data_IF_945557674566
#
_entry.id   IF_945557674566
#
_cell.length_a   1.000
_cell.length_b   1.000
_cell.length_c   1.000
_cell.angle_alpha   90.00
_cell.angle_beta   90.00
_cell.angle_gamma   90.00
#
_symmetry.space_group_name_H-M   'P 1'
#
loop_
_entity.id
_entity.type
_entity.pdbx_description
1 polymer ?
#
# COMPACT_ATOMS: atom_id res chain seq x y z
N UNK A 1 -34.72 -18.08 -14.87
CA UNK A 1 -33.23 -17.39 -15.42
C UNK A 1 -32.73 -16.71 -14.07
N UNK A 2 -31.33 -17.04 -13.98
CA UNK A 2 -30.74 -16.34 -12.68
C UNK A 2 -29.73 -15.27 -13.21
N UNK A 3 -29.81 -14.34 -13.25
CA UNK A 3 -29.38 -13.54 -14.10
C UNK A 3 -27.79 -13.23 -13.00
N UNK A 4 -26.99 -13.80 -13.23
CA UNK A 4 -25.37 -13.19 -13.16
C UNK A 4 -24.94 -11.61 -12.99
N UNK A 5 -24.81 -11.46 -11.57
CA UNK A 5 -24.55 -9.75 -11.54
C UNK A 5 -23.10 -10.10 -11.78
N UNK A 6 -23.07 -9.01 -12.76
CA UNK A 6 -22.36 -8.22 -13.41
C UNK A 6 -20.50 -7.47 -12.60
N UNK A 7 -19.89 -9.25 -12.17
CA UNK A 7 -18.23 -8.83 -11.41
C UNK A 7 -17.58 -8.25 -11.85
N UNK A 8 -16.91 -7.15 -11.50
CA UNK A 8 -15.15 -7.31 -12.33
C UNK A 8 -14.47 -6.88 -11.17
N UNK A 9 -13.33 -7.55 -11.48
CA UNK A 9 -12.08 -7.00 -10.40
C UNK A 9 -11.58 -6.25 -10.15
N UNK A 10 -11.09 -6.17 -9.32
CA UNK A 10 -10.78 -4.42 -8.75
C UNK A 10 -9.69 -4.21 -9.81
N UNK A 11 -9.63 -2.91 -10.42
CA UNK A 11 -8.73 -2.36 -11.35
C UNK A 11 -7.63 -0.77 -10.88
N UNK A 12 -6.12 -0.90 -10.83
CA UNK A 12 -5.63 0.23 -10.09
C UNK A 12 -5.97 1.11 -11.55
N UNK A 13 -6.02 2.36 -11.11
CA UNK A 13 -5.99 3.29 -12.36
C UNK A 13 -5.19 4.34 -12.18
N UNK A 14 -4.69 4.50 -10.61
CA UNK A 14 -4.01 5.10 -9.95
C UNK A 14 -3.07 4.90 -8.81
N UNK A 15 -1.85 4.82 -8.75
CA UNK A 15 -0.91 3.96 -8.06
C UNK A 15 -1.61 4.32 -6.30
N UNK A 16 -0.68 3.45 -5.51
CA UNK A 16 -0.66 4.39 -4.57
C UNK A 16 0.50 5.06 -3.99
N UNK A 17 0.43 6.35 -3.26
CA UNK A 17 1.61 7.31 -2.83
C UNK A 17 1.67 7.20 -1.76
N UNK A 18 3.33 7.38 -1.01
CA UNK A 18 3.66 6.99 -0.15
C UNK A 18 4.52 8.79 -0.16
N UNK A 19 3.94 9.53 1.14
CA UNK A 19 4.31 10.73 1.56
C UNK A 19 4.95 10.88 2.76
N UNK A 20 5.77 11.67 2.59
CA UNK A 20 6.53 12.24 4.35
C UNK A 20 8.32 11.96 4.11
N UNK A 21 8.76 12.75 4.84
CA UNK A 21 10.99 12.66 5.05
C UNK A 21 10.52 11.20 5.71
N UNK A 22 11.84 10.28 4.75
CA UNK A 22 12.22 9.25 5.20
C UNK A 22 13.35 9.49 5.90
N UNK A 23 13.10 9.37 7.05
CA UNK A 23 14.17 9.92 8.14
C UNK A 23 13.37 9.09 9.68
N UNK A 24 14.64 8.60 10.23
CA UNK A 24 14.06 7.93 11.55
C UNK A 24 13.06 8.70 12.06
N UNK A 25 12.29 8.47 13.14
CA UNK A 25 11.43 8.82 13.89
C UNK A 25 10.17 9.87 13.09
N UNK A 26 10.08 10.06 11.77
CA UNK A 26 9.50 10.83 10.85
C UNK A 26 8.17 9.92 10.77
N UNK A 27 6.94 10.37 10.43
CA UNK A 27 6.09 9.29 10.05
C UNK A 27 5.74 9.87 8.46
N UNK A 28 5.43 8.19 7.42
CA UNK A 28 5.34 8.00 6.23
C UNK A 28 3.92 7.82 6.13
N UNK A 29 2.99 8.48 4.76
CA UNK A 29 1.88 8.08 4.80
C UNK A 29 1.47 7.13 3.85
N UNK A 30 0.84 6.81 3.22
CA UNK A 30 0.04 6.23 2.18
C UNK A 30 -1.32 6.25 2.08
N UNK A 31 -1.30 6.34 0.89
CA UNK A 31 -3.13 6.70 -0.29
C UNK A 31 -3.30 5.22 -0.18
N UNK A 32 -4.32 4.78 -0.83
CA UNK A 32 -4.97 3.23 -1.61
C UNK A 32 -4.84 2.91 -3.25
N UNK A 33 -4.49 4.73 -3.54
CA UNK A 33 -4.28 4.89 -4.92
C UNK A 33 -6.05 4.79 -5.14
N UNK A 34 -6.05 4.74 -6.51
CA UNK A 34 -8.05 4.98 -7.12
C UNK A 34 -7.93 3.38 -7.64
N UNK A 35 -8.83 2.91 -7.54
CA UNK A 35 -9.62 1.73 -8.08
C UNK A 35 -11.26 2.00 -8.60
N UNK A 36 -11.07 0.62 -9.77
CA UNK A 36 -12.88 0.51 -10.61
C UNK A 36 -12.70 -0.87 -9.58
N UNK A 37 -14.11 -1.70 -9.92
CA UNK A 37 -14.29 -2.77 -9.22
C UNK A 37 -15.71 -2.87 -9.18
N UNK A 38 -16.62 -3.91 -9.44
CA UNK A 38 -17.53 -4.56 -8.70
C UNK A 38 -17.82 -5.69 -8.08
N UNK A 39 -18.33 -5.99 -6.98
CA UNK A 39 -18.60 -4.64 -6.22
C UNK A 39 -17.81 -3.84 -5.71
N UNK A 40 -18.11 -3.45 -4.47
CA UNK A 40 -16.99 -2.27 -4.15
C UNK A 40 -16.21 -2.82 -3.38
N UNK A 41 -14.83 -2.33 -3.48
CA UNK A 41 -13.30 -2.93 -3.36
C UNK A 41 -12.98 -2.13 -1.87
N UNK A 42 -12.16 -3.21 -1.37
CA UNK A 42 -11.91 -3.05 0.62
C UNK A 42 -10.70 -3.71 0.18
N UNK A 43 -9.85 -2.53 1.29
CA UNK A 43 -8.06 -2.66 1.04
C UNK A 43 -7.63 -3.06 2.35
N UNK A 44 -6.35 -3.77 1.79
CA UNK A 44 -5.18 -4.11 3.08
C UNK A 44 -4.56 -3.41 2.61
N UNK A 45 -3.06 -3.46 3.56
CA UNK A 45 -1.59 -2.45 2.96
C UNK A 45 -0.55 -3.78 3.84
N UNK A 46 0.32 -4.10 3.29
CA UNK A 46 1.63 -4.66 3.96
C UNK A 46 2.79 -3.38 3.39
N UNK A 47 3.55 -2.79 4.60
CA UNK A 47 4.90 -1.94 4.58
C UNK A 47 6.24 -2.55 3.83
N UNK A 48 7.09 -2.48 3.11
CA UNK A 48 7.97 -2.68 3.55
C UNK A 48 9.12 -1.93 3.39
N UNK A 49 10.48 -2.73 3.92
CA UNK A 49 12.12 -2.12 3.84
C UNK A 49 12.95 -2.75 3.16
N UNK A 50 12.57 -2.26 1.96
CA UNK A 50 14.53 -2.91 1.39
C UNK A 50 13.67 -4.29 0.21
N UNK A 51 12.24 -3.89 -0.03
CA UNK A 51 11.80 -5.47 -0.37
C UNK A 51 11.40 -6.40 0.63
N UNK A 52 11.15 -6.05 1.59
CA UNK A 52 11.34 -7.41 3.03
C UNK A 52 10.12 -6.95 4.01
N UNK A 53 9.01 -7.54 4.31
CA UNK A 53 8.18 -6.75 4.80
C UNK A 53 8.44 -6.62 6.53
N UNK A 54 7.44 -5.87 6.81
CA UNK A 54 7.95 -5.16 7.94
C UNK A 54 6.38 -5.56 8.73
N UNK A 55 6.99 -6.27 9.69
CA UNK A 55 5.62 -7.32 10.36
C UNK A 55 5.28 -6.87 11.15
N UNK A 56 3.61 -6.62 11.27
CA UNK A 56 2.41 -5.81 11.65
C UNK A 56 1.62 -4.38 11.62
N UNK A 57 3.06 -4.03 10.20
CA UNK A 57 2.50 -2.35 10.04
C UNK A 57 1.97 -2.57 8.56
N UNK A 58 0.54 -2.20 9.02
CA UNK A 58 -0.52 -2.14 7.99
C UNK A 58 -1.53 -0.71 7.76
N UNK A 59 -1.30 -0.22 8.80
CA UNK A 59 -2.10 0.95 8.91
C UNK A 59 -1.65 2.25 7.31
N UNK A 60 -2.45 2.99 7.29
CA UNK A 60 -2.53 4.15 5.86
C UNK A 60 -0.78 5.41 6.26
N UNK A 61 -0.63 5.21 8.03
CA UNK A 61 0.56 6.06 8.77
C UNK A 61 1.26 4.73 9.39
N UNK A 62 2.80 5.31 9.49
CA UNK A 62 4.08 4.65 10.31
C UNK A 62 4.91 5.08 10.86
N UNK A 63 5.07 5.18 11.53
CA UNK A 63 6.66 5.86 12.41
C UNK A 63 8.10 5.36 11.28
N UNK A 64 9.08 5.79 11.31
CA UNK A 64 10.55 5.16 10.59
C UNK A 64 11.15 4.97 11.96
N UNK A 65 11.48 3.44 11.98
CA UNK A 65 12.41 2.94 12.97
C UNK A 65 14.03 3.30 12.85
N UNK A 66 14.64 3.22 13.70
CA UNK A 66 16.22 3.19 13.66
C UNK A 66 16.86 1.76 12.75
N UNK A 67 15.80 0.73 12.67
CA UNK A 67 16.29 -0.60 11.75
C UNK A 67 16.23 -0.01 10.37
N UNK A 68 15.29 0.87 10.00
CA UNK A 68 15.28 1.18 8.47
C UNK A 68 16.02 2.38 7.75
N UNK A 69 17.04 2.43 8.83
CA UNK A 69 18.72 3.66 8.21
C UNK A 69 18.63 3.09 7.32
N UNK A 70 19.49 3.60 6.29
CA UNK A 70 19.45 3.16 4.70
C UNK A 70 18.56 2.69 3.67
N UNK A 71 17.44 2.01 4.47
CA UNK A 71 16.31 1.70 3.42
C UNK A 71 15.68 2.39 3.00
N UNK A 72 15.30 1.46 1.78
CA UNK A 72 13.99 2.61 0.65
C UNK A 72 13.00 1.89 1.44
N UNK A 73 11.62 2.70 0.97
CA UNK A 73 10.06 1.91 1.82
C UNK A 73 9.51 2.33 0.79
N UNK A 74 8.97 0.70 0.82
CA UNK A 74 7.25 0.60 -0.37
C UNK A 74 6.20 0.39 0.83
N UNK A 75 4.97 0.32 0.06
CA UNK A 75 3.67 0.19 0.65
C UNK A 75 2.94 -0.90 -0.71
N UNK A 76 2.53 -1.99 -0.21
CA UNK A 76 2.10 -2.87 -1.42
C UNK A 76 0.55 -2.55 -0.89
N UNK A 77 -0.94 -2.11 -1.76
CA UNK A 77 -1.61 -2.05 -1.27
C UNK A 77 -2.42 -3.11 -1.81
N UNK A 78 -3.35 -4.12 -1.46
CA UNK A 78 -4.10 -5.34 -1.67
C UNK A 78 -5.77 -4.84 -1.59
N UNK A 79 -6.24 -4.91 -3.21
CA UNK A 79 -7.87 -4.54 -3.07
C UNK A 79 -8.45 -5.79 -3.64
N UNK A 80 -9.66 -5.76 -2.48
CA UNK A 80 -10.12 -7.45 -2.61
C UNK A 80 -12.34 -6.96 -2.97
N UNK A 81 -12.35 -7.40 -3.80
CA UNK A 81 -13.88 -7.54 -3.97
C UNK A 81 -14.62 -8.74 -4.15
N UNK A 82 -15.61 -9.32 -4.02
CA UNK A 82 -16.39 -10.45 -4.34
C UNK A 82 -15.94 -10.93 -5.51
N UNK A 83 -15.40 -10.01 -7.03
CA UNK A 83 -14.93 -10.61 -7.92
C UNK A 83 -13.02 -11.05 -7.90
N UNK A 84 -12.21 -10.82 -6.88
CA UNK A 84 -11.12 -11.12 -6.66
C UNK A 84 -10.38 -9.98 -6.11
N UNK A 85 -8.90 -10.42 -6.36
CA UNK A 85 -7.84 -9.94 -5.89
C UNK A 85 -6.66 -9.21 -6.25
N UNK A 86 -5.94 -7.99 -6.00
CA UNK A 86 -5.36 -7.27 -7.12
C UNK A 86 -4.31 -6.76 -6.45
N UNK A 87 -3.14 -6.43 -6.65
CA UNK A 87 -2.34 -5.48 -5.90
C UNK A 87 -1.62 -4.63 -6.40
N UNK A 88 -1.10 -3.35 -5.92
CA UNK A 88 -0.42 -2.78 -6.53
C UNK A 88 0.92 -1.75 -5.31
N UNK A 89 1.71 -1.91 -5.89
CA UNK A 89 2.90 -1.16 -5.27
C UNK A 89 3.02 0.98 -5.29
N UNK A 90 3.23 1.52 -4.07
CA UNK A 90 3.73 2.89 -4.20
C UNK A 90 5.03 3.19 -4.94
N UNK A 91 5.30 4.23 -4.79
CA UNK A 91 6.23 4.99 -5.07
C UNK A 91 7.04 4.34 -4.32
N UNK A 92 8.68 4.20 -4.11
CA UNK A 92 9.37 4.14 -3.56
C UNK A 92 10.01 5.69 -2.92
N UNK A 93 10.24 5.76 -1.50
CA UNK A 93 10.90 6.81 -0.76
C UNK A 93 12.21 6.88 -1.49
N UNK A 94 13.13 8.25 -1.02
CA UNK A 94 14.38 8.11 -0.52
C UNK A 94 15.20 7.26 0.07
N UNK A 95 16.09 7.11 0.41
CA UNK A 95 16.88 6.03 1.49
C UNK A 95 16.33 6.54 2.60
N UNK A 96 16.38 6.17 4.05
CA UNK A 96 15.70 6.53 5.29
C UNK A 96 17.13 7.36 5.71
N UNK A 97 17.03 8.45 6.16
CA UNK A 97 18.36 8.87 6.52
C UNK A 97 18.35 9.12 8.30
N UNK A 98 19.07 9.25 8.99
CA UNK A 98 19.18 9.36 10.26
C UNK A 98 18.66 10.63 10.73
N UNK A 99 17.89 11.21 12.20
CA UNK A 99 16.78 11.91 13.11
C UNK A 99 18.28 12.84 12.84
#
# INVERSE_FOLDING_TARGET
>A
MKISPIWALPVNTVAPAITGTAQVGQTLTTTNGTWTGVPTVTYTRQWYADGVAIAGVTGTTRVLAAGELGKVITCVVTATNSAGVVTATSNATAAVIAA
#
